data_IF_196372397941
#
_entry.id   IF_196372397941
#
_cell.length_a   1.000
_cell.length_b   1.000
_cell.length_c   1.000
_cell.angle_alpha   90.00
_cell.angle_beta   90.00
_cell.angle_gamma   90.00
#
_symmetry.space_group_name_H-M   'P 1'
#
loop_
_entity.id
_entity.type
_entity.pdbx_description
1 polymer ?
#
# COMPACT_ATOMS: atom_id res chain seq x y z
N UNK A 1 -7.72 71.08 -18.67
CA UNK A 1 -8.73 70.42 -17.40
C UNK A 1 -8.09 68.55 -17.09
N UNK A 2 -7.43 68.17 -16.40
CA UNK A 2 -7.25 67.12 -16.29
C UNK A 2 -8.67 66.07 -15.10
N UNK A 3 -9.20 65.50 -16.07
CA UNK A 3 -10.55 64.57 -15.25
C UNK A 3 -9.87 63.83 -14.26
N UNK A 4 -10.30 63.94 -12.95
CA UNK A 4 -9.71 63.04 -11.97
C UNK A 4 -10.72 62.11 -11.98
N UNK A 5 -10.92 61.48 -12.69
CA UNK A 5 -12.02 59.77 -12.19
C UNK A 5 -10.74 58.98 -12.46
N UNK A 6 -10.83 58.11 -11.44
CA UNK A 6 -9.95 56.74 -11.32
C UNK A 6 -10.37 55.62 -12.05
N UNK A 7 -9.42 55.18 -12.86
CA UNK A 7 -9.70 54.16 -14.09
C UNK A 7 -10.38 52.94 -13.63
N UNK A 8 -10.73 52.53 -12.44
CA UNK A 8 -11.59 51.98 -11.49
C UNK A 8 -12.85 52.54 -12.12
N UNK A 9 -13.29 52.93 -12.67
CA UNK A 9 -15.10 53.25 -12.79
C UNK A 9 -15.36 52.41 -14.39
N UNK A 10 -14.54 52.67 -15.01
CA UNK A 10 -14.68 52.03 -16.62
C UNK A 10 -14.24 50.27 -16.94
N UNK A 11 -13.86 49.80 -15.39
CA UNK A 11 -13.94 48.55 -15.55
C UNK A 11 -15.05 47.51 -15.30
N UNK A 12 -16.13 47.30 -16.36
CA UNK A 12 -17.27 46.39 -15.91
C UNK A 12 -17.09 44.87 -16.24
N UNK A 13 -16.01 44.75 -15.65
CA UNK A 13 -15.74 43.48 -15.62
C UNK A 13 -16.24 42.47 -14.25
N UNK A 14 -17.58 41.87 -13.81
CA UNK A 14 -17.80 41.56 -12.78
C UNK A 14 -16.07 41.10 -12.32
N UNK A 15 -15.99 41.64 -10.76
CA UNK A 15 -15.36 40.66 -10.11
C UNK A 15 -15.95 39.80 -9.16
N UNK A 16 -15.48 38.89 -9.75
CA UNK A 16 -16.26 37.55 -9.26
C UNK A 16 -15.47 37.27 -7.41
N UNK A 17 -16.38 37.40 -6.61
CA UNK A 17 -16.10 37.48 -5.12
C UNK A 17 -15.32 35.94 -4.83
N UNK A 18 -14.29 36.44 -4.13
CA UNK A 18 -13.62 35.09 -3.57
C UNK A 18 -13.86 34.20 -2.82
N UNK A 19 -15.02 33.37 -3.19
CA UNK A 19 -15.79 32.44 -1.95
C UNK A 19 -14.49 31.89 -1.43
N UNK A 20 -14.75 31.98 -0.13
CA UNK A 20 -13.64 31.45 1.36
C UNK A 20 -13.73 29.74 0.94
N UNK A 21 -12.73 28.95 0.74
CA UNK A 21 -13.00 27.65 0.39
C UNK A 21 -12.86 26.69 1.68
N UNK A 22 -13.81 26.28 2.07
CA UNK A 22 -13.93 25.99 3.58
C UNK A 22 -13.24 24.50 3.77
N UNK A 23 -12.53 24.54 4.77
CA UNK A 23 -11.09 23.41 5.47
C UNK A 23 -12.67 21.93 5.15
N UNK A 24 -12.49 20.80 4.22
CA UNK A 24 -13.03 19.83 4.80
C UNK A 24 -12.26 19.09 5.45
N UNK A 25 -11.93 18.91 7.02
CA UNK A 25 -10.87 17.81 7.50
C UNK A 25 -11.50 16.30 7.49
N UNK A 26 -12.88 16.12 6.92
CA UNK A 26 -13.11 14.49 6.89
C UNK A 26 -12.44 14.16 6.19
N UNK A 27 -12.29 14.68 4.60
CA UNK A 27 -11.10 13.86 3.74
C UNK A 27 -9.73 13.45 3.70
N UNK A 28 -9.24 14.36 4.67
CA UNK A 28 -7.84 13.80 5.06
C UNK A 28 -7.94 12.72 6.01
N UNK A 29 -8.78 12.90 7.41
CA UNK A 29 -8.90 11.96 7.98
C UNK A 29 -9.41 10.07 7.54
N UNK A 30 -10.31 10.72 6.41
CA UNK A 30 -10.66 9.23 5.99
C UNK A 30 -9.85 8.39 5.50
N UNK A 31 -9.38 9.14 4.62
CA UNK A 31 -7.89 8.69 4.20
C UNK A 31 -6.84 8.06 4.72
N UNK A 32 -6.44 8.79 5.78
CA UNK A 32 -5.85 8.78 6.83
C UNK A 32 -5.82 7.17 7.77
N UNK A 33 -7.41 7.24 8.06
CA UNK A 33 -8.22 5.81 8.41
C UNK A 33 -7.86 4.57 7.46
N UNK A 34 -7.90 4.92 6.64
CA UNK A 34 -7.54 4.16 5.25
C UNK A 34 -6.25 3.53 5.48
N UNK A 35 -5.33 4.72 5.42
CA UNK A 35 -3.84 4.15 5.41
C UNK A 35 -3.38 3.09 6.62
N UNK A 36 -3.98 3.58 7.94
CA UNK A 36 -4.17 2.87 9.22
C UNK A 36 -4.68 1.34 8.99
N UNK A 37 -5.87 1.27 8.40
CA UNK A 37 -6.12 -0.15 7.93
C UNK A 37 -5.38 -1.04 7.25
N UNK A 38 -4.47 -0.10 6.09
CA UNK A 38 -3.82 -1.01 5.61
C UNK A 38 -2.28 -0.86 5.89
N UNK A 39 -1.96 -0.67 6.88
CA UNK A 39 -0.64 -0.70 8.03
C UNK A 39 -1.23 -2.09 8.66
N UNK A 40 -2.17 -1.95 9.24
CA UNK A 40 -2.68 -3.09 10.22
C UNK A 40 -2.54 -4.60 9.67
N UNK A 41 -3.14 -4.33 8.45
CA UNK A 41 -2.95 -5.59 7.53
C UNK A 41 -1.27 -6.09 7.51
N UNK A 42 -0.70 -5.02 6.82
CA UNK A 42 0.28 -5.12 6.56
C UNK A 42 1.59 -5.48 7.36
N UNK A 43 1.31 -5.73 8.68
CA UNK A 43 1.99 -5.44 10.25
C UNK A 43 1.76 -6.93 10.38
N UNK A 44 0.36 -7.52 9.89
CA UNK A 44 -0.12 -9.06 10.20
C UNK A 44 0.53 -9.77 9.19
N UNK A 45 0.54 -9.36 7.44
CA UNK A 45 1.73 -9.86 6.72
C UNK A 45 3.00 -10.22 7.00
N UNK A 46 3.84 -9.19 7.73
CA UNK A 46 4.96 -8.49 8.14
C UNK A 46 5.45 -9.92 8.98
N UNK A 47 4.54 -9.57 10.32
CA UNK A 47 4.73 -10.54 11.42
C UNK A 47 4.87 -11.79 10.85
N UNK A 48 3.59 -12.38 10.05
CA UNK A 48 3.75 -14.13 9.57
C UNK A 48 5.11 -14.10 8.51
N UNK A 49 5.65 -13.62 7.85
CA UNK A 49 6.83 -13.40 6.93
C UNK A 49 7.89 -13.28 7.96
N UNK A 50 8.21 -12.77 9.19
CA UNK A 50 9.33 -12.67 10.28
C UNK A 50 8.75 -14.15 11.19
N UNK A 51 8.11 -14.30 11.30
CA UNK A 51 7.40 -15.86 12.15
C UNK A 51 7.51 -16.89 11.45
N UNK A 52 7.30 -16.82 10.14
CA UNK A 52 7.22 -18.56 9.02
C UNK A 52 8.51 -18.60 9.31
N UNK A 53 8.83 -19.47 10.04
CA UNK A 53 10.11 -20.50 10.20
C UNK A 53 10.04 -21.58 8.93
N UNK A 54 10.59 -22.98 9.09
CA UNK A 54 10.07 -23.96 7.71
C UNK A 54 8.51 -24.04 8.21
N UNK A 55 7.26 -24.36 6.97
CA UNK A 55 6.04 -24.49 7.29
C UNK A 55 6.40 -25.52 8.20
N UNK A 56 5.25 -26.00 8.69
CA UNK A 56 4.79 -27.33 9.69
C UNK A 56 4.01 -27.94 8.66
N UNK A 57 4.87 -29.36 8.70
CA UNK A 57 4.21 -30.75 8.51
C UNK A 57 2.70 -31.00 7.61
N UNK A 58 2.07 -30.28 9.02
CA UNK A 58 0.34 -30.26 8.87
C UNK A 58 -0.06 -29.54 8.11
N UNK A 59 0.56 -28.25 8.59
CA UNK A 59 0.44 -26.90 7.13
C UNK A 59 0.64 -27.05 5.84
N UNK A 60 1.99 -28.02 5.53
CA UNK A 60 1.91 -27.94 4.42
C UNK A 60 1.27 -29.37 3.37
N UNK A 61 0.62 -30.09 4.27
CA UNK A 61 -0.34 -31.43 3.81
C UNK A 61 -1.84 -30.78 3.69
N UNK A 62 -1.90 -29.75 4.92
CA UNK A 62 -3.22 -29.06 4.30
C UNK A 62 -3.38 -27.82 2.97
N UNK A 63 -2.24 -27.23 2.97
CA UNK A 63 -1.76 -26.61 1.30
C UNK A 63 -1.89 -27.48 0.25
N UNK A 64 -1.02 -28.64 0.24
CA UNK A 64 -1.03 -29.73 -0.50
C UNK A 64 -2.27 -29.89 -0.66
N UNK A 65 -3.37 -30.77 0.36
CA UNK A 65 -4.43 -31.04 -0.60
C UNK A 65 -5.48 -29.85 -0.62
N UNK A 66 -5.93 -28.68 -0.23
CA UNK A 66 -6.20 -27.59 -0.60
C UNK A 66 -6.18 -27.07 -2.03
N UNK A 67 -4.71 -27.92 -2.77
CA UNK A 67 -4.31 -27.39 -4.37
C UNK A 67 -4.73 -28.44 -5.31
N UNK A 68 -4.92 -30.09 -4.36
CA UNK A 68 -4.98 -31.24 -5.04
C UNK A 68 -6.07 -31.28 -4.95
N UNK A 69 -7.57 -31.05 -4.13
CA UNK A 69 -8.65 -30.47 -4.47
C UNK A 69 -8.70 -29.87 -6.14
N UNK A 70 -8.38 -28.65 -6.41
CA UNK A 70 -8.36 -27.66 -7.30
C UNK A 70 -7.56 -28.73 -8.67
N UNK A 71 -6.71 -29.72 -8.87
CA UNK A 71 -6.15 -30.58 -9.82
C UNK A 71 -4.87 -30.09 -9.80
N UNK A 72 -4.22 -30.10 -8.49
CA UNK A 72 -2.81 -30.12 -8.50
C UNK A 72 -2.40 -31.72 -7.83
N UNK A 73 -1.10 -32.32 -7.98
CA UNK A 73 -0.44 -33.31 -7.72
C UNK A 73 0.48 -33.78 -6.45
N UNK A 74 0.84 -32.24 -5.47
CA UNK A 74 1.18 -31.85 -4.73
C UNK A 74 1.36 -32.83 -3.61
N UNK A 75 2.65 -33.30 -2.79
CA UNK A 75 3.05 -34.16 -1.72
C UNK A 75 3.45 -32.93 -0.45
N UNK A 76 2.64 -33.02 0.67
CA UNK A 76 3.15 -31.84 1.39
C UNK A 76 4.41 -31.97 1.45
N UNK A 77 5.63 -32.98 1.48
CA UNK A 77 7.15 -33.08 1.96
C UNK A 77 7.64 -31.69 0.15
N UNK A 78 6.82 -31.73 -1.11
CA UNK A 78 7.00 -30.83 -2.15
C UNK A 78 6.85 -29.53 -1.76
N UNK A 79 5.88 -29.14 -0.85
CA UNK A 79 5.60 -28.17 -0.17
C UNK A 79 6.30 -27.54 0.36
N UNK A 80 7.37 -28.19 1.58
CA UNK A 80 7.80 -28.47 2.47
C UNK A 80 9.19 -27.71 1.96
N UNK A 81 9.64 -28.22 0.63
CA UNK A 81 11.00 -28.61 -0.01
C UNK A 81 11.02 -26.86 -0.56
N UNK A 82 10.00 -26.66 -1.72
CA UNK A 82 9.57 -25.23 -2.06
C UNK A 82 9.78 -23.99 -0.80
N UNK A 83 8.84 -24.25 0.16
CA UNK A 83 9.14 -23.02 1.37
C UNK A 83 10.30 -23.01 2.03
N UNK A 84 11.33 -24.39 2.02
CA UNK A 84 12.29 -24.14 2.55
C UNK A 84 13.77 -23.52 1.64
N UNK A 85 13.30 -23.73 0.10
CA UNK A 85 14.14 -23.30 -0.64
C UNK A 85 14.10 -21.55 -0.81
N UNK A 86 12.57 -21.19 -0.42
CA UNK A 86 12.18 -19.73 -0.56
C UNK A 86 12.80 -19.00 0.48
N UNK A 87 12.72 -19.64 1.82
CA UNK A 87 13.28 -18.92 3.13
C UNK A 87 15.00 -19.27 3.21
N UNK A 88 15.41 -20.14 2.57
CA UNK A 88 17.13 -20.69 2.08
C UNK A 88 17.37 -19.01 0.91
N UNK A 89 17.57 -18.73 -0.01
CA UNK A 89 16.88 -17.79 -0.59
C UNK A 89 16.71 -16.45 -0.30
N UNK A 90 15.79 -16.41 1.04
CA UNK A 90 15.61 -15.27 1.76
C UNK A 90 14.55 -14.16 1.94
N UNK A 91 13.58 -14.91 1.09
CA UNK A 91 12.32 -13.93 0.79
C UNK A 91 11.40 -14.02 1.61
N UNK A 92 11.48 -14.74 3.17
CA UNK A 92 10.16 -14.56 3.98
C UNK A 92 11.33 -13.28 5.15
N UNK A 93 12.40 -13.31 4.80
CA UNK A 93 13.34 -12.56 5.89
C UNK A 93 13.08 -10.56 5.02
N UNK A 94 13.76 -10.61 4.02
CA UNK A 94 13.77 -9.99 3.18
C UNK A 94 12.09 -9.02 2.94
N UNK A 95 10.78 -9.66 2.57
CA UNK A 95 9.81 -9.63 2.55
C UNK A 95 9.22 -8.63 4.04
N UNK A 96 9.68 -9.51 5.07
CA UNK A 96 9.17 -9.24 6.81
C UNK A 96 9.64 -8.17 6.96
N UNK A 97 11.01 -7.68 6.51
CA UNK A 97 11.62 -6.10 6.82
C UNK A 97 11.06 -5.39 6.18
N UNK A 98 10.83 -4.97 4.55
CA UNK A 98 10.11 -4.65 3.87
C UNK A 98 8.76 -3.96 4.44
N UNK A 99 8.44 -5.06 4.28
CA UNK A 99 6.86 -4.54 4.87
C UNK A 99 6.60 -4.53 6.30
N UNK A 100 7.41 -4.34 7.09
CA UNK A 100 7.79 -3.86 8.50
C UNK A 100 7.71 -2.45 8.98
N UNK A 101 8.62 -2.48 7.84
CA UNK A 101 9.23 -0.65 7.57
C UNK A 101 7.98 -0.14 6.87
N UNK A 102 7.45 -0.88 5.73
CA UNK A 102 6.31 0.07 5.25
C UNK A 102 4.91 0.35 5.78
N UNK A 103 4.70 -0.84 6.94
CA UNK A 103 3.51 -0.60 7.90
C UNK A 103 4.39 0.14 8.84
N UNK A 104 5.26 1.02 9.66
CA UNK A 104 5.43 2.14 10.30
C UNK A 104 5.31 3.15 9.75
N UNK A 105 5.51 3.16 8.21
CA UNK A 105 5.36 4.39 7.51
C UNK A 105 4.56 4.99 7.41
N UNK A 106 3.69 3.82 6.87
CA UNK A 106 2.48 3.99 6.05
C UNK A 106 1.46 4.17 7.70
N UNK A 107 1.26 3.52 9.19
CA UNK A 107 1.21 4.06 9.83
C UNK A 107 1.18 5.60 10.43
N UNK A 108 2.48 6.12 10.36
CA UNK A 108 2.86 7.31 10.72
C UNK A 108 2.12 8.18 9.59
N UNK A 109 2.31 8.36 8.24
CA UNK A 109 1.65 8.55 7.37
C UNK A 109 -0.19 8.73 7.63
N UNK A 110 -0.95 7.67 7.85
CA UNK A 110 -1.93 7.75 8.41
C UNK A 110 -2.45 8.76 9.28
N UNK A 111 -1.74 8.60 10.52
CA UNK A 111 -1.94 9.39 11.59
C UNK A 111 -1.48 11.36 11.07
N UNK A 112 0.08 10.85 10.33
CA UNK A 112 -0.02 12.63 10.34
C UNK A 112 -1.29 13.39 9.83
N UNK A 113 -1.91 12.72 8.75
CA UNK A 113 -3.16 13.31 7.96
C UNK A 113 -4.80 13.06 8.62
N UNK A 114 -4.46 12.53 9.74
CA UNK A 114 -5.50 13.09 10.53
C UNK A 114 -5.53 14.12 11.56
N UNK A 115 -3.95 14.35 11.81
CA UNK A 115 -3.60 15.43 12.22
C UNK A 115 -3.58 17.16 11.16
N UNK A 116 -3.81 16.53 10.10
CA UNK A 116 -4.20 18.01 9.12
C UNK A 116 -3.04 18.11 8.81
N UNK A 117 -1.67 17.31 8.71
CA UNK A 117 -0.31 18.09 8.23
C UNK A 117 -0.04 17.22 6.67
N UNK A 118 0.17 18.08 6.05
CA UNK A 118 0.35 18.19 4.58
C UNK A 118 1.66 16.89 4.60
N UNK A 119 2.59 16.73 5.67
CA UNK A 119 3.56 15.78 5.39
C UNK A 119 3.06 14.29 5.88
N UNK A 120 1.97 14.07 5.68
CA UNK A 120 1.25 12.90 5.98
C UNK A 120 1.18 12.39 4.71
N UNK A 121 1.12 13.37 3.37
CA UNK A 121 0.81 12.67 2.33
C UNK A 121 2.12 12.40 1.63
N UNK A 122 3.32 12.87 1.80
CA UNK A 122 4.79 12.15 1.60
C UNK A 122 5.05 11.07 2.51
N UNK A 123 4.94 10.84 3.64
CA UNK A 123 5.06 9.87 4.36
C UNK A 123 4.08 8.95 4.50
N UNK A 124 2.89 8.66 3.44
CA UNK A 124 2.03 7.58 3.49
C UNK A 124 2.71 7.22 1.90
N UNK A 125 2.73 8.42 1.12
CA UNK A 125 3.42 8.05 -0.35
C UNK A 125 4.23 6.90 -0.45
N UNK A 126 5.78 7.78 0.75
CA UNK A 126 6.64 6.92 0.49
C UNK A 126 6.39 5.38 0.98
N UNK A 127 5.67 5.09 2.37
CA UNK A 127 5.19 3.86 3.00
C UNK A 127 4.60 2.69 1.47
N UNK A 128 3.45 3.69 1.00
CA UNK A 128 3.25 2.76 -0.03
C UNK A 128 3.77 2.22 -1.19
N UNK A 129 4.68 3.24 -1.56
CA UNK A 129 6.28 3.03 -2.74
C UNK A 129 7.27 1.26 -1.99
N UNK A 130 7.25 1.93 -0.53
CA UNK A 130 7.85 0.69 0.03
C UNK A 130 7.00 -0.84 -0.06
N UNK A 131 5.58 -0.60 -0.37
CA UNK A 131 4.94 -2.33 -0.67
C UNK A 131 4.99 -2.11 -1.77
N UNK A 132 5.28 -1.61 -2.89
CA UNK A 132 5.19 -2.02 -3.68
C UNK A 132 6.91 -2.48 -4.78
N UNK A 133 8.06 -1.70 -3.89
CA UNK A 133 9.09 -2.52 -3.85
C UNK A 133 9.41 -3.69 -3.38
N UNK A 134 8.58 -4.00 -2.17
CA UNK A 134 8.44 -5.54 -1.81
C UNK A 134 7.65 -6.19 -2.65
N UNK A 135 6.70 -6.16 -3.13
CA UNK A 135 6.30 -7.10 -4.01
C UNK A 135 6.64 -7.01 -5.35
N UNK A 136 7.56 -5.80 -5.69
CA UNK A 136 8.50 -6.72 -6.96
C UNK A 136 9.73 -7.19 -6.83
N UNK A 137 10.36 -7.07 -5.45
CA UNK A 137 11.31 -7.86 -5.38
C UNK A 137 11.05 -9.25 -4.39
N UNK A 138 9.48 -9.52 -3.79
CA UNK A 138 8.47 -10.52 -3.80
C UNK A 138 9.10 -11.54 -5.40
N UNK A 139 8.16 -11.14 -6.57
CA UNK A 139 8.01 -11.71 -7.69
C UNK A 139 9.53 -11.98 -8.24
N UNK A 140 10.40 -11.36 -7.86
CA UNK A 140 11.66 -11.31 -8.45
C UNK A 140 12.58 -12.82 -7.82
N UNK A 141 12.43 -12.53 -6.71
CA UNK A 141 12.83 -14.09 -5.22
C UNK A 141 11.79 -15.36 -6.12
N UNK A 142 10.57 -15.09 -6.20
CA UNK A 142 9.27 -16.11 -7.04
C UNK A 142 10.16 -16.59 -8.02
N UNK A 143 10.43 -16.13 -9.22
CA UNK A 143 11.04 -16.14 -10.30
C UNK A 143 12.69 -17.10 -10.26
N UNK A 144 13.30 -16.61 -9.41
CA UNK A 144 14.28 -17.81 -8.84
C UNK A 144 14.19 -19.16 -8.92
N UNK A 145 13.31 -19.62 -7.67
CA UNK A 145 12.87 -20.75 -7.61
C UNK A 145 11.80 -21.34 -8.30
N UNK A 146 12.25 -22.73 -8.33
CA UNK A 146 11.37 -23.77 -9.51
C UNK A 146 10.14 -24.61 -8.87
N UNK A 147 9.08 -24.42 -9.22
CA UNK A 147 8.02 -24.36 -8.55
C UNK A 147 7.19 -25.97 -8.56
N UNK A 148 7.12 -27.32 -7.77
CA UNK A 148 6.73 -28.49 -8.03
C UNK A 148 5.76 -28.34 -8.85
N UNK A 149 4.23 -27.61 -8.34
CA UNK A 149 3.72 -27.36 -9.57
C UNK A 149 3.13 -25.99 -9.87
N UNK A 150 2.72 -25.63 -11.15
CA UNK A 150 2.31 -24.56 -11.91
C UNK A 150 1.04 -23.98 -10.99
N UNK A 151 0.26 -24.72 -10.13
CA UNK A 151 -0.72 -24.32 -9.36
C UNK A 151 -0.29 -23.74 -8.37
N UNK A 152 1.08 -24.07 -7.63
CA UNK A 152 1.82 -23.34 -6.28
C UNK A 152 2.17 -22.35 -7.04
N UNK A 153 3.02 -22.23 -8.18
CA UNK A 153 3.74 -21.35 -8.50
C UNK A 153 2.38 -19.92 -8.64
N UNK A 154 1.19 -20.53 -9.58
CA UNK A 154 0.09 -19.55 -9.70
C UNK A 154 -0.27 -18.87 -7.93
N UNK A 155 -0.80 -19.29 -7.10
CA UNK A 155 -1.50 -19.30 -6.39
C UNK A 155 -0.19 -18.19 -5.41
N UNK A 156 0.71 -18.01 -5.14
CA UNK A 156 2.07 -17.13 -5.10
C UNK A 156 1.81 -16.29 -5.51
N UNK A 157 2.00 -16.36 -7.14
CA UNK A 157 1.99 -15.06 -8.19
C UNK A 157 0.94 -14.12 -8.02
N UNK A 158 -0.17 -14.93 -7.45
CA UNK A 158 -2.16 -13.92 -7.44
C UNK A 158 -1.73 -13.49 -5.91
N UNK A 159 -1.00 -13.87 -4.94
CA UNK A 159 -1.33 -13.32 -3.27
C UNK A 159 -0.21 -11.84 -3.64
N UNK A 160 0.92 -12.06 -4.29
CA UNK A 160 1.89 -11.25 -4.71
C UNK A 160 0.93 -10.13 -5.39
N UNK A 161 0.61 -10.15 -6.52
CA UNK A 161 -0.65 -9.56 -7.65
C UNK A 161 -1.74 -8.51 -6.63
N UNK A 162 -2.48 -9.36 -5.31
CA UNK A 162 -3.07 -8.68 -4.69
C UNK A 162 -2.71 -7.81 -3.69
N UNK A 163 -1.63 -7.82 -3.12
CA UNK A 163 -0.73 -7.11 -2.89
C UNK A 163 -0.17 -5.44 -3.95
N UNK A 164 0.18 -5.98 -4.82
CA UNK A 164 0.81 -4.84 -5.80
C UNK A 164 -0.64 -3.86 -6.05
N UNK A 165 -2.03 -4.33 -6.25
CA UNK A 165 -3.29 -3.95 -6.18
C UNK A 165 -3.28 -2.82 -4.91
N UNK A 166 -3.23 -3.33 -3.66
CA UNK A 166 -3.55 -2.82 -2.53
C UNK A 166 -2.67 -1.83 -2.14
N UNK A 167 -0.92 -1.78 -3.20
CA UNK A 167 0.12 -0.92 -2.84
C UNK A 167 -0.32 0.17 -3.62
N UNK A 168 -0.60 -0.29 -5.00
CA UNK A 168 -1.10 1.33 -6.00
C UNK A 168 -2.04 2.37 -5.02
N UNK A 169 -3.27 1.06 -4.60
CA UNK A 169 -3.98 1.83 -3.78
C UNK A 169 -4.06 2.40 -2.71
N UNK A 170 -3.20 2.38 -2.14
CA UNK A 170 -2.26 2.85 -0.82
C UNK A 170 -1.61 3.90 -1.25
N UNK A 171 -0.97 4.20 -2.46
CA UNK A 171 -0.08 4.92 -2.80
C UNK A 171 -1.53 5.70 -3.63
N UNK A 172 -2.44 5.76 -4.25
CA UNK A 172 -3.11 6.79 -5.17
C UNK A 172 -3.87 7.90 -3.55
N UNK A 173 -4.67 6.89 -2.96
CA UNK A 173 -5.39 7.35 -1.42
C UNK A 173 -4.81 8.85 -1.12
N UNK A 174 -3.29 8.70 -0.48
CA UNK A 174 -2.75 10.25 -0.28
C UNK A 174 -2.54 11.38 -1.10
N UNK A 175 -2.89 11.51 -2.77
CA UNK A 175 -3.29 12.01 -3.24
C UNK A 175 -4.45 12.94 -3.46
N UNK A 176 -5.49 12.15 -2.89
CA UNK A 176 -6.80 12.57 -2.89
C UNK A 176 -7.21 14.23 -2.53
N UNK A 177 -6.82 14.45 -1.25
CA UNK A 177 -6.57 15.87 -0.25
C UNK A 177 -6.17 16.93 -1.16
N UNK A 178 -5.06 16.49 -2.09
CA UNK A 178 -4.16 17.68 -3.09
C UNK A 178 -4.90 17.84 -4.37
N UNK A 179 -5.76 17.01 -4.74
CA UNK A 179 -6.60 17.54 -5.87
C UNK A 179 -7.88 18.02 -6.00
N UNK A 180 -8.37 18.04 -4.18
CA UNK A 180 -9.47 18.64 -3.78
C UNK A 180 -8.91 20.27 -3.39
N UNK A 181 -9.92 21.23 -3.85
CA UNK A 181 -9.47 22.40 -3.41
C UNK A 181 -9.87 22.68 -1.45
N UNK A 182 -10.81 22.01 -1.21
CA UNK A 182 -11.47 21.71 0.43
C UNK A 182 -10.19 20.67 1.13
N UNK A 183 -10.11 19.63 0.56
CA UNK A 183 -8.66 18.84 1.09
C UNK A 183 -7.57 19.55 1.22
N UNK A 184 -7.05 20.28 -0.26
CA UNK A 184 -5.77 21.10 0.26
C UNK A 184 -5.71 22.08 1.32
N UNK A 185 -7.02 22.89 1.57
CA UNK A 185 -7.12 23.95 2.52
C UNK A 185 -6.99 23.18 3.77
N UNK A 186 -7.38 21.95 3.69
CA UNK A 186 -7.74 21.11 5.12
C UNK A 186 -6.22 20.21 5.63
N UNK A 187 -5.16 20.21 4.87
CA UNK A 187 -3.67 19.85 5.35
C UNK A 187 -3.27 20.95 5.40
N UNK A 188 -3.06 22.48 5.71
CA UNK A 188 -2.43 23.39 5.90
C UNK A 188 -2.22 23.49 7.70
#
# INVERSE_FOLDING_TARGET
MQSGLPDDVLSNEPIMPEVPIKANKAIPITIGVCLILGSLLMGVSAYGNLTTGTLSSEEATALADSLNLQGANLTGTEVIDYFTELQEDGYFTTLGIIESLAAIVLLAGGGLMIMGKRLGVWVGAGGAALMLVDAVVGMTILAGVESPDPLLSLSMKLVSAFFVGCGLFCLALPFIPLLVASGRAALD
#
